data_IF_540259786086
#
_entry.id   IF_540259786086
#
_cell.length_a   1.000
_cell.length_b   1.000
_cell.length_c   1.000
_cell.angle_alpha   90.00
_cell.angle_beta   90.00
_cell.angle_gamma   90.00
#
_symmetry.space_group_name_H-M   'P 1'
#
loop_
_entity.id
_entity.type
_entity.pdbx_description
1 polymer ?
#
# COMPACT_ATOMS: atom_id res chain seq x y z
N UNK A 1 -2.39 -28.27 -47.49
CA UNK A 1 -2.66 -26.79 -46.96
C UNK A 1 -3.35 -26.86 -45.65
N UNK A 2 -2.84 -26.11 -44.54
CA UNK A 2 -3.43 -26.04 -43.45
C UNK A 2 -3.52 -24.42 -43.10
N UNK A 3 -4.45 -23.72 -43.40
CA UNK A 3 -4.51 -22.48 -43.15
C UNK A 3 -4.14 -22.21 -42.22
N UNK A 4 -3.29 -20.76 -42.40
CA UNK A 4 -2.52 -20.66 -40.95
C UNK A 4 -3.93 -19.47 -40.58
N UNK A 5 -4.24 -19.56 -39.13
CA UNK A 5 -5.20 -18.36 -38.91
C UNK A 5 -4.87 -17.66 -38.00
N UNK A 6 -4.69 -16.23 -38.95
CA UNK A 6 -4.18 -15.16 -38.24
C UNK A 6 -5.31 -14.64 -36.89
N UNK A 7 -4.21 -15.09 -35.37
CA UNK A 7 -4.93 -14.23 -34.09
C UNK A 7 -5.45 -12.61 -34.40
N UNK A 8 -6.09 -12.56 -34.53
CA UNK A 8 -6.53 -10.79 -34.32
C UNK A 8 -5.84 -10.18 -33.35
N UNK A 9 -4.86 -8.91 -33.63
CA UNK A 9 -3.92 -8.65 -32.96
C UNK A 9 -4.71 -7.21 -32.39
N UNK A 10 -5.83 -7.10 -32.73
CA UNK A 10 -6.65 -5.72 -32.56
C UNK A 10 -7.60 -5.67 -31.39
N UNK A 11 -7.59 -5.99 -30.04
CA UNK A 11 -7.92 -5.96 -28.91
C UNK A 11 -7.74 -4.72 -28.26
N UNK A 12 -8.41 -3.59 -28.85
CA UNK A 12 -8.62 -2.17 -28.66
C UNK A 12 -8.33 -2.39 -27.01
N UNK A 13 -7.87 -1.38 -25.91
CA UNK A 13 -7.79 -1.37 -24.71
C UNK A 13 -9.14 -0.68 -24.45
N UNK A 14 -9.79 -0.99 -23.58
CA UNK A 14 -11.24 0.41 -22.99
C UNK A 14 -10.23 1.54 -22.81
N UNK A 15 -11.28 2.13 -24.41
CA UNK A 15 -11.16 3.68 -23.76
C UNK A 15 -10.83 4.12 -22.38
N UNK A 16 -9.91 4.96 -21.70
CA UNK A 16 -10.26 5.45 -20.17
C UNK A 16 -11.76 6.45 -20.36
N UNK A 17 -12.57 6.65 -19.67
CA UNK A 17 -13.72 6.75 -19.41
C UNK A 17 -13.32 8.48 -18.92
N UNK A 18 -14.17 9.82 -19.18
CA UNK A 18 -13.69 11.46 -18.24
C UNK A 18 -13.80 11.14 -17.29
N UNK A 19 -14.98 10.18 -16.67
CA UNK A 19 -15.27 9.62 -14.78
C UNK A 19 -13.73 9.01 -14.30
N UNK A 20 -13.02 8.58 -15.00
CA UNK A 20 -12.12 7.68 -14.73
C UNK A 20 -10.73 8.50 -14.42
N UNK A 21 -10.62 9.50 -15.64
CA UNK A 21 -9.51 10.61 -15.61
C UNK A 21 -10.11 11.29 -14.36
N UNK A 22 -11.30 11.94 -13.82
CA UNK A 22 -11.25 12.95 -12.99
C UNK A 22 -11.19 11.94 -11.40
N UNK A 23 -11.33 10.64 -11.50
CA UNK A 23 -11.14 9.70 -9.86
C UNK A 23 -9.72 9.67 -10.38
N UNK A 24 -9.00 9.34 -10.55
CA UNK A 24 -7.20 9.38 -11.15
C UNK A 24 -7.03 10.72 -10.39
N UNK A 25 -7.67 11.82 -10.88
CA UNK A 25 -6.85 13.25 -10.68
C UNK A 25 -7.02 13.68 -9.45
N UNK A 26 -8.02 12.88 -8.90
CA UNK A 26 -8.88 13.06 -7.20
C UNK A 26 -7.68 12.30 -6.66
N UNK A 27 -7.64 11.10 -6.91
CA UNK A 27 -6.74 10.20 -6.05
C UNK A 27 -5.27 10.89 -6.16
N UNK A 28 -4.51 11.80 -6.49
CA UNK A 28 -3.60 12.04 -6.38
C UNK A 28 -3.58 13.51 -6.23
N UNK A 29 -4.33 13.84 -5.16
CA UNK A 29 -4.25 15.43 -4.92
C UNK A 29 -2.56 15.64 -3.94
N UNK A 30 -2.84 16.86 -4.31
CA UNK A 30 -1.44 17.87 -3.95
C UNK A 30 -1.65 18.17 -2.04
N UNK A 31 -2.10 17.85 -1.62
CA UNK A 31 -2.15 18.59 -0.11
C UNK A 31 -3.48 17.72 0.14
N UNK A 32 -3.01 16.82 1.38
CA UNK A 32 -3.77 16.19 2.40
C UNK A 32 -4.81 17.04 2.98
N UNK A 33 -6.18 16.51 2.79
CA UNK A 33 -7.24 17.02 3.59
C UNK A 33 -7.81 16.05 4.77
N UNK A 34 -9.03 16.89 6.07
CA UNK A 34 -9.62 16.17 6.20
C UNK A 34 -10.60 15.25 5.78
N UNK A 35 -11.55 15.65 4.70
CA UNK A 35 -11.93 14.31 4.15
C UNK A 35 -11.08 13.13 3.23
N UNK A 36 -9.91 13.51 2.97
CA UNK A 36 -8.93 12.52 2.91
C UNK A 36 -8.45 11.33 4.50
N UNK A 37 -8.24 12.39 4.80
CA UNK A 37 -8.09 11.82 6.10
C UNK A 37 -9.41 10.45 6.77
N UNK A 38 -10.32 10.88 6.81
CA UNK A 38 -11.17 10.40 7.34
C UNK A 38 -11.40 9.18 6.35
N UNK A 39 -11.55 9.41 5.09
CA UNK A 39 -11.53 8.34 3.86
C UNK A 39 -10.72 7.42 4.43
N UNK A 40 -9.39 7.82 4.71
CA UNK A 40 -8.63 6.23 5.19
C UNK A 40 -8.44 5.87 6.28
N UNK A 41 -9.64 6.33 7.02
CA UNK A 41 -10.12 5.61 8.44
C UNK A 41 -10.54 3.96 8.60
N UNK A 42 -11.57 3.78 7.63
CA UNK A 42 -12.20 2.74 6.96
C UNK A 42 -12.07 2.30 6.03
N UNK A 43 -12.49 1.00 5.70
CA UNK A 43 -12.52 0.44 5.01
C UNK A 43 -14.74 0.78 4.38
N UNK A 44 -14.63 1.10 3.37
CA UNK A 44 -15.70 1.54 2.19
C UNK A 44 -16.87 0.01 2.61
N UNK A 45 -17.99 0.31 2.56
CA UNK A 45 -18.97 -0.45 2.47
C UNK A 45 -18.96 -1.42 1.11
N UNK A 46 -18.22 -1.04 0.19
CA UNK A 46 -18.42 -1.56 -0.82
C UNK A 46 -16.90 -2.19 -1.57
N UNK A 47 -16.15 -1.59 -0.60
CA UNK A 47 -14.53 -2.44 -0.81
C UNK A 47 -14.09 -3.88 -0.13
N UNK A 48 -13.72 -4.23 -1.35
CA UNK A 48 -13.50 -5.53 -1.80
C UNK A 48 -12.64 -6.11 -0.14
N UNK A 49 -13.60 -6.96 0.18
CA UNK A 49 -13.10 -7.70 1.41
C UNK A 49 -12.67 -9.28 1.63
N UNK A 50 -12.57 -10.22 2.79
CA UNK A 50 -12.76 -11.89 2.41
C UNK A 50 -13.98 -12.11 1.77
N UNK A 51 -13.39 -13.32 0.75
CA UNK A 51 -14.17 -14.22 -0.11
C UNK A 51 -14.74 -13.08 -1.43
N UNK A 52 -13.86 -11.81 -1.61
CA UNK A 52 -14.37 -11.27 -2.71
C UNK A 52 -12.65 -11.97 -3.67
N UNK A 53 -13.30 -11.57 -4.49
CA UNK A 53 -12.15 -11.80 -5.66
C UNK A 53 -11.18 -10.08 -6.29
N UNK A 54 -9.70 -10.73 -6.07
CA UNK A 54 -9.13 -9.37 -6.18
C UNK A 54 -9.29 -8.98 -7.83
N UNK A 55 -8.85 -7.59 -7.92
CA UNK A 55 -9.55 -7.26 -9.54
C UNK A 55 -7.90 -7.74 -10.02
N UNK A 56 -8.19 -7.73 -11.46
CA UNK A 56 -6.85 -8.10 -12.66
C UNK A 56 -6.19 -6.69 -12.32
N UNK A 57 -4.60 -7.20 -12.65
CA UNK A 57 -3.51 -6.00 -12.31
C UNK A 57 -2.30 -6.97 -12.76
N UNK A 58 -1.60 -6.04 -13.36
CA UNK A 58 -0.04 -6.30 -13.67
C UNK A 58 0.88 -5.06 -14.15
N UNK A 59 1.25 -5.30 -12.64
CA UNK A 59 1.99 -3.92 -12.70
C UNK A 59 3.95 -4.24 -12.41
N UNK A 60 4.90 -3.46 -12.91
CA UNK A 60 6.01 -3.37 -12.83
C UNK A 60 6.92 -3.83 -11.16
N UNK A 61 7.50 -4.23 -11.25
CA UNK A 61 8.55 -4.53 -10.30
C UNK A 61 9.78 -3.79 -10.47
N UNK A 62 9.92 -3.24 -9.21
CA UNK A 62 11.80 -2.61 -9.17
C UNK A 62 12.82 -3.82 -9.75
N UNK A 63 12.63 -4.77 -9.39
CA UNK A 63 13.35 -5.89 -10.10
C UNK A 63 13.84 -5.91 -11.66
N UNK A 64 12.77 -5.33 -12.48
CA UNK A 64 12.30 -5.81 -13.65
C UNK A 64 11.60 -6.61 -14.08
N UNK A 65 10.94 -7.01 -13.39
CA UNK A 65 10.10 -7.91 -13.15
C UNK A 65 8.96 -7.37 -13.48
N UNK A 66 7.51 -8.53 -13.31
CA UNK A 66 5.89 -8.42 -13.20
C UNK A 66 5.49 -8.74 -12.20
N UNK A 67 4.57 -8.37 -11.52
CA UNK A 67 3.68 -8.83 -10.39
C UNK A 67 1.88 -8.95 -11.08
N UNK A 68 1.85 -9.80 -11.37
CA UNK A 68 0.32 -10.01 -12.15
C UNK A 68 -0.87 -10.87 -11.29
N UNK A 69 -1.88 -10.25 -12.01
CA UNK A 69 -3.11 -11.38 -10.53
C UNK A 69 -3.18 -12.69 -11.43
N UNK A 70 -3.09 -13.00 -12.85
CA UNK A 70 -2.59 -14.32 -13.75
C UNK A 70 -1.90 -15.16 -12.75
N UNK A 71 -0.87 -14.70 -12.31
CA UNK A 71 0.77 -15.18 -12.19
C UNK A 71 0.47 -15.96 -10.92
N UNK A 72 -0.51 -15.71 -9.85
CA UNK A 72 -1.24 -16.27 -8.66
C UNK A 72 -1.12 -17.74 -8.42
N UNK A 73 -1.50 -18.17 -9.64
CA UNK A 73 -2.13 -19.96 -9.32
C UNK A 73 -0.67 -20.52 -9.61
N UNK A 74 0.24 -20.15 -9.83
CA UNK A 74 1.64 -20.41 -9.80
C UNK A 74 2.92 -20.09 -8.82
N UNK A 75 2.40 -19.09 -8.06
CA UNK A 75 2.88 -18.44 -6.68
C UNK A 75 2.84 -18.94 -5.40
N UNK A 76 1.26 -19.21 -5.56
CA UNK A 76 0.53 -19.49 -4.18
C UNK A 76 0.33 -18.28 -3.63
N UNK A 77 0.07 -18.13 -2.51
CA UNK A 77 -0.84 -17.19 -1.21
C UNK A 77 0.71 -15.85 -1.23
N UNK A 78 -0.42 -14.80 -1.01
CA UNK A 78 0.14 -13.50 -1.41
C UNK A 78 0.11 -12.64 -0.59
N UNK A 79 0.74 -12.12 0.13
CA UNK A 79 0.56 -10.90 1.31
C UNK A 79 1.18 -9.80 0.49
N UNK A 80 0.11 -8.73 0.11
CA UNK A 80 0.02 -7.52 0.03
C UNK A 80 -0.30 -6.52 0.58
N UNK A 81 1.09 -5.32 0.01
CA UNK A 81 0.84 -4.45 1.29
C UNK A 81 1.00 -3.36 0.37
N UNK A 82 0.09 -2.26 0.61
CA UNK A 82 0.08 -0.93 0.13
C UNK A 82 0.89 -0.22 1.11
N UNK A 83 1.54 1.22 0.11
CA UNK A 83 2.40 2.14 0.79
C UNK A 83 3.21 3.06 0.23
N UNK A 84 3.50 3.86 0.43
CA UNK A 84 4.39 5.12 -0.43
C UNK A 84 5.32 5.58 0.66
N UNK A 85 6.08 6.36 0.29
CA UNK A 85 7.45 6.93 0.79
C UNK A 85 7.37 7.91 1.84
N UNK A 86 5.86 8.67 1.74
CA UNK A 86 5.82 9.87 2.79
C UNK A 86 4.45 9.09 3.78
N UNK A 87 4.63 8.08 3.81
CA UNK A 87 3.36 7.38 4.88
C UNK A 87 3.54 7.17 6.30
N UNK A 88 2.98 7.71 7.49
CA UNK A 88 4.37 7.13 8.89
C UNK A 88 3.25 5.98 9.19
N UNK A 89 2.32 5.90 8.53
CA UNK A 89 1.58 4.21 8.70
C UNK A 89 2.72 3.19 8.34
N UNK A 90 3.31 3.48 6.69
CA UNK A 90 3.98 2.35 6.02
C UNK A 90 5.70 2.07 7.26
N UNK A 91 5.73 3.35 7.43
CA UNK A 91 7.10 3.45 7.82
C UNK A 91 7.20 2.40 9.23
N UNK A 92 5.96 3.15 10.00
CA UNK A 92 5.98 2.32 11.36
C UNK A 92 5.51 0.93 10.97
N UNK A 93 4.81 0.31 9.73
CA UNK A 93 4.59 -1.12 9.83
C UNK A 93 6.41 -1.82 9.08
N UNK A 94 7.35 -1.36 8.65
CA UNK A 94 8.28 -1.55 7.66
C UNK A 94 9.01 -2.50 9.03
N UNK A 95 9.92 -2.15 10.13
CA UNK A 95 9.87 -3.15 11.04
C UNK A 95 9.69 -4.66 11.02
N UNK A 96 7.96 -4.70 11.38
CA UNK A 96 7.39 -5.73 11.60
C UNK A 96 6.52 -7.26 10.28
N UNK A 97 7.14 -5.73 8.86
CA UNK A 97 6.59 -6.60 7.81
C UNK A 97 8.25 -7.53 7.60
N UNK A 98 9.34 -6.93 7.80
CA UNK A 98 10.31 -7.19 7.59
C UNK A 98 10.74 -8.43 8.47
N UNK A 99 10.66 -8.55 9.71
CA UNK A 99 10.00 -9.65 10.76
C UNK A 99 9.44 -10.91 9.93
N UNK A 100 7.86 -10.37 9.47
CA UNK A 100 7.29 -11.24 9.15
C UNK A 100 7.81 -11.91 7.65
N UNK A 101 8.68 -11.39 6.79
CA UNK A 101 9.18 -11.93 5.63
C UNK A 101 10.47 -12.92 6.13
N UNK A 102 11.11 -12.42 7.26
CA UNK A 102 12.00 -13.05 7.74
C UNK A 102 11.47 -14.50 7.92
N UNK A 103 10.27 -14.51 8.62
CA UNK A 103 9.49 -15.62 9.46
C UNK A 103 8.85 -16.42 8.05
N UNK A 104 8.28 -16.30 7.38
CA UNK A 104 7.13 -16.52 6.14
C UNK A 104 7.54 -16.30 4.76
N UNK A 105 8.58 -15.83 4.19
CA UNK A 105 9.00 -15.73 3.05
C UNK A 105 9.57 -16.74 2.35
N UNK A 106 9.95 -17.55 2.87
CA UNK A 106 9.68 -19.10 2.44
C UNK A 106 8.74 -19.73 1.87
N UNK A 107 7.42 -19.46 2.18
CA UNK A 107 6.40 -20.09 2.46
C UNK A 107 5.18 -19.43 1.74
N UNK A 108 5.31 -18.03 1.64
CA UNK A 108 4.13 -17.02 1.01
C UNK A 108 5.10 -15.60 0.70
N UNK A 109 4.91 -15.56 -0.42
CA UNK A 109 5.12 -13.81 -1.18
C UNK A 109 4.67 -12.99 -0.57
N UNK A 110 5.56 -11.98 -0.64
CA UNK A 110 5.23 -10.88 0.13
C UNK A 110 5.64 -10.27 -1.09
N UNK A 111 4.34 -8.65 -1.54
CA UNK A 111 4.50 -8.15 -2.27
C UNK A 111 4.30 -6.53 -1.77
N UNK A 112 4.86 -5.62 -1.59
CA UNK A 112 5.04 -4.38 -1.60
C UNK A 112 4.08 -3.14 -2.54
N UNK A 113 3.33 -2.47 -2.34
CA UNK A 113 2.74 -1.98 -3.85
C UNK A 113 2.43 -0.37 -3.38
N UNK A 114 3.73 -0.23 -4.16
CA UNK A 114 3.55 1.44 -4.06
C UNK A 114 2.53 1.93 -4.36
N UNK A 115 1.77 2.99 -3.84
CA UNK A 115 0.57 3.78 -4.32
C UNK A 115 1.34 5.34 -4.39
N UNK A 116 0.08 6.12 -4.38
CA UNK A 116 0.20 7.59 -4.23
C UNK A 116 0.40 8.20 -3.15
N UNK A 117 1.42 9.24 -2.91
CA UNK A 117 1.99 9.82 -1.80
C UNK A 117 0.70 10.09 -0.47
N UNK A 118 0.85 9.59 0.64
CA UNK A 118 0.17 9.72 1.39
C UNK A 118 0.03 11.30 2.41
N UNK A 119 1.26 11.73 2.12
CA UNK A 119 1.35 12.93 2.78
C UNK A 119 2.38 13.56 1.51
N UNK A 120 2.47 14.27 0.39
CA UNK A 120 2.89 14.95 -0.21
C UNK A 120 3.45 15.97 0.02
N UNK A 121 4.37 16.44 -0.24
CA UNK A 121 5.30 17.93 0.29
C UNK A 121 6.07 18.59 -0.77
N UNK A 122 7.19 19.58 -0.43
CA UNK A 122 7.83 20.13 -1.36
C UNK A 122 9.06 19.50 -1.91
N UNK A 123 9.51 18.47 -1.43
CA UNK A 123 10.57 17.23 -1.46
C UNK A 123 10.18 16.41 -2.07
N UNK A 124 9.35 15.69 -1.53
CA UNK A 124 8.21 14.78 -2.06
C UNK A 124 7.00 15.03 -2.70
N UNK A 125 6.68 15.35 -3.95
CA UNK A 125 5.31 15.96 -4.54
C UNK A 125 4.74 14.64 -5.06
N UNK A 126 3.62 14.92 -5.10
CA UNK A 126 2.50 13.35 -5.62
C UNK A 126 3.39 13.64 -6.99
N UNK A 127 3.51 12.40 -7.44
CA UNK A 127 4.50 11.85 -8.97
C UNK A 127 3.34 11.77 -10.34
N UNK A 128 3.96 12.39 -11.10
CA UNK A 128 3.30 12.80 -12.54
C UNK A 128 3.46 12.03 -13.18
N UNK A 129 4.65 11.42 -13.33
CA UNK A 129 5.23 10.10 -14.26
C UNK A 129 5.73 9.01 -13.50
N UNK A 130 5.59 7.57 -14.22
CA UNK A 130 5.32 6.33 -13.47
C UNK A 130 7.40 6.31 -13.63
N UNK A 131 8.02 7.07 -13.48
CA UNK A 131 9.39 7.04 -13.17
C UNK A 131 10.00 8.01 -12.05
N UNK A 132 9.07 9.16 -11.51
CA UNK A 132 9.07 9.64 -10.35
C UNK A 132 8.64 8.77 -9.50
N UNK A 133 7.35 8.16 -9.66
CA UNK A 133 6.69 6.98 -8.73
C UNK A 133 7.50 6.16 -8.62
N UNK A 134 8.67 5.50 -9.78
CA UNK A 134 9.25 4.17 -9.37
C UNK A 134 10.58 4.64 -8.52
N UNK A 135 11.22 6.12 -9.09
CA UNK A 135 12.02 6.56 -7.82
C UNK A 135 11.86 6.92 -6.59
N UNK A 136 10.48 6.98 -5.67
CA UNK A 136 10.08 6.92 -4.67
C UNK A 136 9.85 5.53 -4.45
N UNK A 137 9.72 4.30 -4.93
CA UNK A 137 9.02 3.20 -4.75
C UNK A 137 10.50 2.46 -4.42
N UNK A 138 11.82 2.81 -5.00
CA UNK A 138 13.47 2.66 -4.84
C UNK A 138 13.54 3.35 -3.35
N UNK A 139 13.16 4.78 -3.44
CA UNK A 139 13.57 5.22 -1.71
C UNK A 139 13.08 4.28 -0.41
N UNK A 140 11.39 4.16 -0.84
CA UNK A 140 10.69 3.14 0.41
C UNK A 140 11.42 1.80 0.23
N UNK A 141 11.77 1.28 -0.35
CA UNK A 141 12.60 -0.21 -0.47
C UNK A 141 13.87 0.29 0.31
N UNK A 142 14.77 0.93 -0.26
CA UNK A 142 15.80 1.31 0.71
C UNK A 142 16.17 1.79 1.82
N UNK A 143 15.19 2.83 1.99
CA UNK A 143 15.31 3.45 3.56
C UNK A 143 15.05 1.72 4.71
N UNK A 144 14.02 1.49 4.48
CA UNK A 144 13.24 0.44 5.14
C UNK A 144 14.28 -0.96 5.75
N UNK A 145 15.00 -1.07 3.81
CA UNK A 145 15.58 -3.04 3.76
C UNK A 145 14.47 -3.51 3.42
N UNK A 146 13.91 -3.42 2.59
CA UNK A 146 12.77 -4.41 2.34
C UNK A 146 13.72 -5.35 0.86
N UNK A 147 13.53 -6.52 1.44
CA UNK A 147 14.21 -7.91 1.26
C UNK A 147 13.13 -8.53 0.21
N UNK A 148 11.84 -8.17 0.28
CA UNK A 148 11.04 -8.76 -0.87
C UNK A 148 10.63 -7.67 -1.48
N UNK A 149 9.82 -8.70 -2.45
CA UNK A 149 9.45 -7.40 -3.95
C UNK A 149 8.79 -6.29 -3.19
N UNK A 150 9.09 -5.25 -4.37
CA UNK A 150 8.08 -3.98 -4.11
C UNK A 150 8.09 -3.91 -5.68
N UNK A 151 6.36 -4.11 -6.00
CA UNK A 151 5.70 -3.39 -7.42
C UNK A 151 4.77 -2.26 -7.11
N UNK A 152 4.91 -1.41 -8.24
CA UNK A 152 4.78 -0.15 -8.38
C UNK A 152 3.05 0.31 -8.83
N UNK A 153 2.39 0.39 -8.30
CA UNK A 153 0.68 0.97 -8.96
C UNK A 153 1.03 1.75 -10.37
N UNK A 154 0.08 1.73 -11.26
CA UNK A 154 -0.08 3.00 -12.18
C UNK A 154 0.00 4.05 -11.28
N UNK A 155 -0.21 5.56 -12.38
CA UNK A 155 0.05 6.87 -11.82
C UNK A 155 -1.20 7.07 -11.18
N UNK A 156 -2.53 6.73 -11.74
CA UNK A 156 -3.70 6.96 -11.53
C UNK A 156 -4.46 6.03 -10.42
N UNK A 157 -3.34 4.59 -9.60
CA UNK A 157 -4.00 4.05 -8.44
C UNK A 157 -4.75 2.67 -9.10
N UNK A 158 -5.11 2.32 -10.23
CA UNK A 158 -5.76 1.70 -10.77
C UNK A 158 -6.01 0.62 -9.78
N UNK A 159 -5.37 -0.32 -9.16
CA UNK A 159 -5.42 -1.64 -8.40
C UNK A 159 -5.78 -0.98 -6.78
N UNK A 160 -4.96 0.37 -6.46
CA UNK A 160 -5.40 0.27 -5.45
C UNK A 160 -6.74 1.14 -4.61
N UNK A 161 -6.98 1.70 -5.83
CA UNK A 161 -8.62 2.35 -6.20
C UNK A 161 -9.49 1.40 -5.96
N UNK A 162 -9.11 0.26 -6.65
CA UNK A 162 -10.11 -0.84 -6.94
C UNK A 162 -10.13 -1.64 -6.04
N UNK A 163 -9.24 -2.22 -4.78
CA UNK A 163 -9.32 -2.86 -3.58
C UNK A 163 -9.84 -1.53 -2.71
N UNK A 164 -9.13 -0.59 -2.25
CA UNK A 164 -9.21 0.45 -1.24
C UNK A 164 -8.09 1.75 -1.25
N UNK A 165 -8.25 2.95 -1.36
CA UNK A 165 -7.51 3.78 -1.68
C UNK A 165 -6.82 4.14 -0.33
N UNK A 166 -6.47 3.51 0.73
CA UNK A 166 -6.18 3.64 1.89
C UNK A 166 -4.39 3.36 1.94
N UNK A 167 -3.61 4.36 2.09
CA UNK A 167 -2.61 4.65 2.59
C UNK A 167 -1.54 3.37 2.90
N UNK A 168 -1.87 2.49 3.19
CA UNK A 168 -1.13 1.45 3.98
C UNK A 168 -2.33 0.26 4.59
N UNK A 169 -3.13 -0.40 3.32
CA UNK A 169 -3.65 -1.91 4.32
C UNK A 169 -3.18 -2.76 3.29
N UNK A 170 -3.42 -3.88 4.14
CA UNK A 170 -2.58 -4.85 3.77
C UNK A 170 -3.76 -6.31 3.41
N UNK A 171 -3.63 -7.26 2.43
CA UNK A 171 -4.74 -8.23 2.08
C UNK A 171 -3.52 -9.37 1.77
N UNK A 172 -4.15 -10.71 2.27
CA UNK A 172 -3.56 -11.92 1.97
C UNK A 172 -4.96 -12.65 0.97
N UNK A 173 -4.15 -13.01 -0.18
CA UNK A 173 -4.82 -13.44 -1.92
C UNK A 173 -4.58 -14.80 -1.31
N UNK A 174 -5.00 -15.95 -1.91
CA UNK A 174 -4.51 -17.35 -2.78
C UNK A 174 -4.47 -17.50 -3.80
N UNK A 175 -3.76 -18.42 -4.20
CA UNK A 175 -3.70 -18.69 -5.53
C UNK A 175 -4.73 -18.49 -6.51
N UNK A 176 -6.14 -18.25 -5.79
CA UNK A 176 -7.18 -18.42 -6.77
C UNK A 176 -7.34 -17.03 -7.10
N UNK A 177 -7.27 -16.23 -6.22
CA UNK A 177 -7.09 -14.73 -6.41
C UNK A 177 -8.16 -13.93 -5.49
N UNK A 178 -8.48 -14.97 -5.05
CA UNK A 178 -9.51 -15.11 -3.30
C UNK A 178 -8.90 -13.95 -1.86
N UNK A 179 -9.68 -13.42 -1.67
CA UNK A 179 -8.94 -12.32 -0.18
C UNK A 179 -9.39 -13.02 0.64
N UNK A 180 -8.21 -14.01 1.37
CA UNK A 180 -8.35 -14.57 3.07
C UNK A 180 -8.62 -13.91 3.96
N UNK A 181 -7.60 -12.76 4.09
CA UNK A 181 -7.76 -11.53 4.97
C UNK A 181 -7.44 -9.88 4.69
N UNK A 182 -8.00 -9.26 5.03
CA UNK A 182 -7.50 -8.20 5.06
C UNK A 182 -7.18 -7.12 6.22
N UNK A 183 -6.19 -6.48 6.33
CA UNK A 183 -5.85 -5.44 7.28
C UNK A 183 -6.02 -4.03 7.14
N UNK A 184 -6.63 -3.34 7.88
CA UNK A 184 -7.14 -1.88 7.86
C UNK A 184 -5.74 -1.09 7.82
N UNK A 185 -4.93 -1.51 8.51
CA UNK A 185 -2.97 -0.61 8.75
C UNK A 185 -2.02 -1.84 8.61
N UNK A 186 -1.57 -2.11 7.60
CA UNK A 186 -0.17 -2.98 7.44
C UNK A 186 0.72 -3.13 9.39
N UNK A 187 0.69 -2.25 9.56
CA UNK A 187 1.54 -2.32 11.06
C UNK A 187 0.59 -2.49 12.59
N UNK A 188 -0.51 -3.19 12.22
CA UNK A 188 -1.10 -4.28 12.57
C UNK A 188 -0.41 -5.84 12.37
N UNK A 189 0.87 -5.69 12.63
CA UNK A 189 1.53 -6.79 12.86
C UNK A 189 1.54 -8.25 13.22
N UNK A 190 0.41 -8.25 14.41
CA UNK A 190 0.30 -8.97 15.27
C UNK A 190 -1.23 -9.82 14.16
N UNK A 191 -2.27 -9.10 13.84
CA UNK A 191 -3.24 -9.61 13.30
C UNK A 191 -2.77 -10.34 11.86
N UNK A 192 -1.49 -9.69 11.16
CA UNK A 192 -0.86 -10.63 9.95
C UNK A 192 -0.24 -11.33 10.08
N UNK A 193 0.64 -11.30 11.67
CA UNK A 193 1.12 -12.75 11.66
C UNK A 193 0.19 -14.10 11.87
N UNK A 194 -0.64 -13.64 12.94
CA UNK A 194 -1.80 -14.58 13.20
C UNK A 194 -2.43 -15.30 12.07
N UNK A 195 -2.46 -14.26 11.13
CA UNK A 195 -3.63 -14.58 9.96
C UNK A 195 -2.02 -15.28 8.67
N UNK A 196 -0.75 -15.27 8.86
CA UNK A 196 -0.09 -16.07 8.17
C UNK A 196 0.19 -17.27 8.61
N UNK A 197 0.37 -17.69 9.92
CA UNK A 197 0.71 -18.53 11.22
C UNK A 197 -0.24 -20.12 10.51
N UNK A 198 -1.76 -19.28 10.64
CA UNK A 198 -3.09 -20.03 10.01
C UNK A 198 -3.15 -20.81 8.94
N UNK A 199 -2.57 -19.78 8.03
CA UNK A 199 -2.98 -20.09 6.30
C UNK A 199 -1.85 -20.79 6.08
N UNK A 200 -0.57 -20.75 6.67
CA UNK A 200 0.72 -21.70 6.41
C UNK A 200 0.56 -23.09 6.68
N UNK A 201 0.05 -22.83 8.03
CA UNK A 201 -0.47 -24.17 8.63
C UNK A 201 -1.25 -24.75 8.37
N UNK A 202 -2.36 -24.21 7.46
CA UNK A 202 -3.70 -25.27 6.53
C UNK A 202 -4.77 -24.98 7.86
N UNK A 203 -4.84 -24.10 8.98
CA UNK A 203 -5.86 -23.60 10.02
C UNK A 203 -7.09 -23.01 9.37
N UNK A 204 -7.86 -23.49 10.19
CA UNK A 204 -9.00 -21.69 9.81
C UNK A 204 -8.45 -20.41 10.38
N UNK A 205 -8.66 -19.53 9.99
CA UNK A 205 -8.55 -18.14 10.44
C UNK A 205 -9.08 -17.56 11.69
N UNK A 206 -9.09 -17.39 12.65
CA UNK A 206 -9.51 -16.96 14.05
C UNK A 206 -10.62 -15.90 13.15
N UNK A 207 -10.17 -14.84 12.19
CA UNK A 207 -10.95 -13.83 12.04
C UNK A 207 -10.59 -13.27 10.54
N UNK A 208 -11.53 -12.94 10.08
CA UNK A 208 -11.16 -12.75 8.45
C UNK A 208 -10.77 -11.30 7.94
N UNK A 209 -10.98 -10.44 9.00
CA UNK A 209 -10.03 -8.96 8.80
C UNK A 209 -9.86 -8.44 10.16
N UNK A 210 -8.88 -7.64 10.33
CA UNK A 210 -8.50 -6.51 11.55
C UNK A 210 -9.04 -4.76 11.08
N UNK A 211 -9.67 -4.62 12.41
CA UNK A 211 -9.95 -3.32 12.11
C UNK A 211 -9.13 -2.48 13.21
N UNK A 212 -8.21 -2.82 14.07
CA UNK A 212 -8.20 -2.35 14.84
C UNK A 212 -6.76 -0.76 14.16
N UNK A 213 -7.41 0.08 15.19
CA UNK A 213 -6.87 1.80 14.87
C UNK A 213 -6.29 2.03 15.96
N UNK A 214 -6.66 1.64 17.48
CA UNK A 214 -6.06 2.52 18.73
C UNK A 214 -3.95 1.91 18.88
N UNK A 215 -4.07 0.91 18.65
CA UNK A 215 -2.28 0.06 18.45
C UNK A 215 -1.90 0.90 17.10
N UNK A 216 -2.26 0.78 15.91
CA UNK A 216 -1.54 1.29 15.03
C UNK A 216 -1.51 2.58 14.76
N UNK A 217 -2.52 3.49 15.39
CA UNK A 217 -2.20 5.20 15.56
C UNK A 217 -1.03 4.98 16.18
N UNK A 218 -0.70 4.72 17.89
CA UNK A 218 -0.53 5.07 18.77
C UNK A 218 1.44 4.57 18.19
N UNK A 219 1.23 2.83 17.44
CA UNK A 219 2.36 3.09 16.83
C UNK A 219 3.22 4.48 15.82
N UNK A 220 2.06 4.64 15.00
CA UNK A 220 2.93 5.37 14.15
C UNK A 220 3.23 6.98 14.32
N UNK A 221 2.90 7.44 15.90
CA UNK A 221 2.96 9.04 16.06
C UNK A 221 4.48 8.93 15.96
N UNK A 222 5.19 8.25 16.75
CA UNK A 222 6.82 8.66 16.70
C UNK A 222 7.51 8.17 15.23
N UNK A 223 6.88 8.26 14.17
CA UNK A 223 7.51 8.19 12.86
C UNK A 223 6.46 9.68 12.14
N UNK A 224 6.04 10.06 12.26
CA UNK A 224 4.93 11.33 11.78
C UNK A 224 6.16 12.14 11.32
N UNK A 225 6.61 12.57 12.30
CA UNK A 225 7.40 13.83 12.28
C UNK A 225 8.86 13.66 11.05
N UNK A 226 9.52 12.10 11.27
CA UNK A 226 10.58 12.19 9.86
C UNK A 226 9.92 12.19 8.76
N UNK A 227 8.72 11.38 8.62
CA UNK A 227 8.36 11.15 7.41
C UNK A 227 7.95 12.48 6.78
N UNK A 228 7.19 13.56 7.68
CA UNK A 228 6.86 15.28 7.57
C UNK A 228 8.07 16.44 7.11
N UNK A 229 9.15 15.67 7.45
CA UNK A 229 10.20 16.70 7.73
C UNK A 229 10.86 15.58 5.93
N UNK A 230 10.87 14.47 5.74
CA UNK A 230 11.42 14.49 3.80
C UNK A 230 10.51 14.83 3.41
N UNK A 231 9.10 14.33 3.37
CA UNK A 231 8.10 15.38 2.33
C UNK A 231 8.43 16.93 2.33
N UNK A 232 8.96 17.63 3.31
CA UNK A 232 8.78 18.82 3.52
C UNK A 232 7.58 19.74 3.93
N UNK A 233 7.64 21.26 3.43
CA UNK A 233 7.12 22.01 4.35
C UNK A 233 5.58 21.57 3.87
N UNK A 234 5.12 21.39 2.89
CA UNK A 234 3.75 20.96 2.68
C UNK A 234 3.02 19.96 3.26
N UNK A 235 3.52 18.85 3.53
CA UNK A 235 3.57 17.78 4.53
C UNK A 235 2.85 18.57 5.84
N UNK A 236 3.80 19.27 6.68
CA UNK A 236 3.56 19.69 7.67
C UNK A 236 2.31 20.90 7.77
N UNK A 237 2.32 22.04 6.84
CA UNK A 237 1.28 22.70 6.55
C UNK A 237 -0.20 21.88 6.42
N UNK A 238 0.02 20.52 5.90
CA UNK A 238 -1.43 19.98 5.50
C UNK A 238 -2.00 19.20 7.21
N UNK A 239 -1.17 18.95 7.50
CA UNK A 239 -1.07 18.35 8.57
C UNK A 239 -1.63 19.17 10.07
N UNK A 240 -0.95 20.59 10.22
CA UNK A 240 -1.79 21.50 10.91
C UNK A 240 -2.95 22.23 10.14
N UNK A 241 -3.26 21.71 9.04
CA UNK A 241 -4.60 22.39 8.66
C UNK A 241 -5.27 21.25 8.84
N UNK A 242 -5.18 20.12 8.62
CA UNK A 242 -6.55 18.84 8.74
C UNK A 242 -6.66 18.30 10.10
N UNK A 243 -5.19 17.83 10.40
CA UNK A 243 -4.98 17.50 11.61
C UNK A 243 -4.39 18.23 12.88
N UNK A 244 -4.38 19.17 13.68
CA UNK A 244 -4.13 19.53 14.86
C UNK A 244 -3.41 19.32 15.96
N UNK A 245 -3.84 18.43 16.83
CA UNK A 245 -3.56 17.49 17.22
C UNK A 245 -1.99 16.58 17.07
N UNK A 246 -2.71 15.81 16.12
CA UNK A 246 -1.31 15.08 15.83
C UNK A 246 -0.14 15.78 15.07
N UNK A 247 -0.21 16.67 14.52
CA UNK A 247 0.90 17.65 14.23
C UNK A 247 1.16 18.46 15.01
N UNK A 248 1.08 18.75 16.52
CA UNK A 248 1.42 19.09 17.83
C UNK A 248 2.03 17.89 18.57
N UNK A 249 1.22 16.90 18.88
CA UNK A 249 1.84 15.88 19.38
C UNK A 249 3.70 15.15 18.37
N UNK A 250 3.69 15.33 17.00
CA UNK A 250 4.29 15.38 15.86
C UNK A 250 6.02 16.17 16.20
N UNK A 251 5.64 17.26 16.61
CA UNK A 251 6.33 18.30 16.71
C UNK A 251 6.84 17.89 18.55
N UNK A 252 6.22 17.93 19.20
CA UNK A 252 6.59 17.85 20.71
C UNK A 252 7.38 16.40 20.69
N UNK A 253 7.38 14.53 20.05
CA UNK A 253 8.07 14.08 20.08
C UNK A 253 9.66 14.43 19.10
N UNK A 254 9.42 15.24 18.25
CA UNK A 254 10.32 15.40 17.60
C UNK A 254 11.32 16.45 18.80
N UNK A 255 11.04 17.26 19.46
CA UNK A 255 11.27 18.21 20.63
C UNK A 255 12.26 17.24 21.21
N UNK A 256 11.58 16.37 21.62
CA UNK A 256 11.82 14.86 22.70
C UNK A 256 12.98 14.01 21.92
N UNK A 257 13.03 14.30 20.97
CA UNK A 257 13.82 13.15 19.56
C UNK A 257 13.27 11.52 20.10
N UNK A 258 12.08 11.38 20.20
CA UNK A 258 11.03 10.02 20.61
C UNK A 258 11.43 10.01 18.76
N UNK A 259 11.56 9.03 18.41
CA UNK A 259 11.53 8.61 16.96
C UNK A 259 12.46 7.76 16.44
N UNK A 260 12.61 6.87 15.34
CA UNK A 260 13.69 6.51 14.54
C UNK A 260 14.33 7.28 14.20
N UNK A 261 16.06 6.89 13.99
CA UNK A 261 16.71 7.76 13.40
C UNK A 261 17.44 6.82 12.17
N UNK A 262 17.62 8.07 11.04
CA UNK A 262 18.31 7.77 10.28
C UNK A 262 19.38 7.32 10.05
#
# INVERSE_FOLDING_TARGET
MKELTILDENRSLPSITDKDQAEGRRYRFEHLSLPVVLGDMSFGKDDPGPGDRIPDFDLPTLDGGRFRSADLAETGAVLLVFGSYTCPVTESAAPGLNQLHAGFGDRMRFVMVNVREAHPGKNVPQPQLMDQKTANAEQLRDLHGFDFEVAVDDIDGTLHRALSPKPNSAYIVDRDGTILFRAQWANDTSALSEALEAITDGKPLRGLQSKELIRPMLSMLRYGAPVFDRAGKGAWRDMWLSMPPLAFVGIVLKTLRIGPRY
#
